data_IF_550609592473
#
_entry.id   IF_550609592473
#
_cell.length_a   1.000
_cell.length_b   1.000
_cell.length_c   1.000
_cell.angle_alpha   90.00
_cell.angle_beta   90.00
_cell.angle_gamma   90.00
#
_symmetry.space_group_name_H-M   'P 1'
#
loop_
_entity.id
_entity.type
_entity.pdbx_description
1 polymer ?
#
# COMPACT_ATOMS: atom_id res chain seq x y z
N UNK A 1 12.04 -12.86 -17.48
CA UNK A 1 11.52 -12.87 -16.12
C UNK A 1 10.11 -13.42 -16.17
N UNK A 2 9.81 -14.79 -15.12
CA UNK A 2 8.23 -15.35 -15.29
C UNK A 2 7.34 -14.40 -14.07
N UNK A 3 6.13 -14.16 -14.31
CA UNK A 3 5.40 -13.85 -13.32
C UNK A 3 6.20 -14.77 -12.09
N UNK A 4 6.08 -16.08 -11.82
CA UNK A 4 6.71 -16.87 -11.03
C UNK A 4 7.73 -15.45 -10.11
N UNK A 5 8.67 -15.53 -10.75
CA UNK A 5 10.02 -15.03 -10.27
C UNK A 5 9.64 -13.69 -9.51
N UNK A 6 8.45 -13.05 -9.43
CA UNK A 6 8.25 -11.56 -8.90
C UNK A 6 7.51 -12.16 -8.28
N UNK A 7 6.65 -12.91 -8.08
CA UNK A 7 5.21 -13.26 -6.91
C UNK A 7 6.05 -13.77 -6.02
N UNK A 8 6.92 -14.94 -5.97
CA UNK A 8 8.00 -15.63 -4.77
C UNK A 8 8.88 -14.25 -4.46
N UNK A 9 9.11 -13.38 -5.01
CA UNK A 9 10.27 -12.56 -3.78
C UNK A 9 9.59 -11.54 -2.93
N UNK A 10 7.53 -10.89 -3.45
CA UNK A 10 7.06 -10.37 -2.51
C UNK A 10 6.56 -11.47 -1.30
N UNK A 11 6.13 -12.77 -2.02
CA UNK A 11 6.03 -13.85 -0.81
C UNK A 11 7.29 -13.83 0.07
N UNK A 12 8.45 -13.81 -0.55
CA UNK A 12 9.81 -14.37 0.44
C UNK A 12 9.63 -12.82 1.51
N UNK A 13 9.03 -11.72 1.91
CA UNK A 13 9.62 -10.37 1.96
C UNK A 13 8.15 -10.31 2.85
N UNK A 14 6.57 -10.79 2.17
CA UNK A 14 5.42 -10.65 2.81
C UNK A 14 4.83 -11.87 2.73
N UNK A 15 5.24 -13.21 3.51
CA UNK A 15 4.78 -14.44 3.14
C UNK A 15 2.83 -14.35 3.49
N UNK A 16 2.39 -15.52 2.07
CA UNK A 16 1.04 -15.21 2.55
C UNK A 16 0.36 -15.69 3.93
N UNK A 17 0.89 -16.31 4.37
CA UNK A 17 0.73 -16.92 6.27
C UNK A 17 0.62 -15.72 6.74
N UNK A 18 0.87 -14.33 6.58
CA UNK A 18 1.02 -13.26 7.51
C UNK A 18 -0.66 -12.65 7.15
N UNK A 19 -1.06 -12.59 5.86
CA UNK A 19 -2.64 -12.27 5.46
C UNK A 19 -3.53 -12.39 6.77
N UNK A 20 -4.47 -11.51 6.92
CA UNK A 20 -5.46 -11.33 7.91
C UNK A 20 -6.66 -12.23 6.98
N UNK A 21 -7.45 -13.28 8.46
CA UNK A 21 -8.28 -14.33 7.72
C UNK A 21 -9.47 -13.98 6.92
N UNK A 22 -9.84 -13.06 6.31
CA UNK A 22 -10.38 -12.10 5.61
C UNK A 22 -10.15 -11.91 4.86
N UNK A 23 -8.66 -12.04 4.13
CA UNK A 23 -8.22 -11.44 2.95
C UNK A 23 -7.97 -12.43 1.76
N UNK A 24 -7.45 -12.33 0.89
CA UNK A 24 -7.23 -12.65 -0.08
C UNK A 24 -5.47 -12.24 -0.85
N UNK A 25 -4.67 -12.35 -0.73
CA UNK A 25 -3.52 -11.56 -1.25
C UNK A 25 -3.07 -13.06 -1.91
N UNK A 26 -2.23 -13.17 -3.20
CA UNK A 26 -0.91 -13.83 -4.34
C UNK A 26 -2.07 -13.37 -5.35
N UNK A 27 -1.67 -14.23 -6.59
CA UNK A 27 -2.04 -14.37 -8.02
C UNK A 27 -3.14 -14.37 -8.13
N UNK A 28 -4.16 -13.28 -8.42
CA UNK A 28 -5.60 -13.63 -8.75
C UNK A 28 -5.78 -13.87 -9.99
N UNK A 29 -5.45 -13.55 -10.64
CA UNK A 29 -5.50 -13.51 -12.31
C UNK A 29 -4.20 -13.55 -12.91
N UNK A 30 -4.48 -14.59 -13.83
CA UNK A 30 -3.61 -15.22 -14.66
C UNK A 30 -2.71 -15.99 -14.55
N UNK A 31 -1.79 -16.21 -14.72
CA UNK A 31 -0.50 -17.73 -14.86
C UNK A 31 1.13 -17.55 -14.59
N UNK A 32 1.28 -18.32 -13.43
CA UNK A 32 2.64 -18.39 -13.07
C UNK A 32 3.87 -18.15 -13.99
N UNK A 33 3.74 -18.78 -14.84
CA UNK A 33 4.48 -19.10 -16.05
C UNK A 33 4.29 -17.99 -17.14
N UNK A 34 3.46 -16.93 -16.65
CA UNK A 34 3.57 -16.32 -17.91
C UNK A 34 4.97 -15.20 -18.47
N UNK A 35 5.34 -14.78 -19.36
CA UNK A 35 6.54 -14.12 -19.16
C UNK A 35 6.41 -12.66 -19.26
N UNK A 36 7.38 -11.62 -18.13
CA UNK A 36 6.77 -10.32 -18.25
C UNK A 36 7.16 -9.72 -18.83
N UNK A 37 6.22 -9.09 -19.62
CA UNK A 37 6.55 -7.68 -20.59
C UNK A 37 6.78 -6.75 -20.19
N UNK A 38 5.92 -5.86 -19.13
CA UNK A 38 6.02 -4.96 -18.03
C UNK A 38 4.91 -4.90 -17.19
N UNK A 39 5.40 -4.00 -16.43
CA UNK A 39 4.51 -4.32 -14.90
C UNK A 39 4.61 -2.83 -14.82
N UNK A 40 3.10 -2.76 -14.32
CA UNK A 40 2.32 -1.68 -13.04
C UNK A 40 1.71 -1.94 -11.81
N UNK A 41 2.28 -0.76 -10.85
CA UNK A 41 2.25 -1.20 -9.44
C UNK A 41 0.65 0.47 -9.28
N UNK A 42 -0.19 -0.03 -8.50
CA UNK A 42 -1.03 0.65 -8.03
C UNK A 42 -1.28 0.19 -6.51
N UNK A 43 -2.75 1.41 -5.96
CA UNK A 43 -3.15 0.58 -4.76
C UNK A 43 -4.66 -0.35 -5.15
N UNK A 44 -5.34 0.24 -5.86
CA UNK A 44 -6.33 -0.51 -6.15
C UNK A 44 -6.32 -1.16 -7.61
N UNK A 45 -6.64 -2.27 -8.33
CA UNK A 45 -6.91 -2.68 -9.39
C UNK A 45 -8.53 -2.26 -10.22
N UNK A 46 -8.76 -1.18 -10.91
CA UNK A 46 -9.96 -0.83 -11.24
C UNK A 46 -9.99 -0.91 -13.03
N UNK A 47 -11.42 -0.43 -13.71
CA UNK A 47 -11.06 -0.55 -15.00
C UNK A 47 -10.44 -0.16 -15.97
N UNK A 48 -10.06 1.62 -15.38
CA UNK A 48 -9.30 2.27 -15.41
C UNK A 48 -7.73 2.06 -15.54
N UNK A 49 -7.08 1.18 -14.12
CA UNK A 49 -6.18 0.57 -14.20
C UNK A 49 -5.57 -0.44 -15.25
N UNK A 50 -6.80 -1.56 -15.03
CA UNK A 50 -6.36 -2.44 -16.76
C UNK A 50 -6.22 -1.58 -17.70
N UNK A 51 -6.91 -0.57 -18.03
CA UNK A 51 -6.78 0.10 -19.31
C UNK A 51 -5.41 1.03 -19.55
N UNK A 52 -4.92 1.07 -18.19
CA UNK A 52 -3.64 1.85 -18.51
C UNK A 52 -2.83 1.02 -18.53
N UNK A 53 -2.56 -0.15 -18.03
CA UNK A 53 -1.65 -1.36 -18.02
C UNK A 53 -1.66 -1.72 -19.28
N UNK A 54 -3.18 -1.85 -20.07
CA UNK A 54 -2.92 -2.12 -21.76
C UNK A 54 -2.19 -1.33 -22.32
N UNK A 55 -2.71 -0.13 -22.30
CA UNK A 55 -1.68 0.77 -23.13
C UNK A 55 -0.26 0.79 -22.65
N UNK A 56 0.05 1.17 -21.59
CA UNK A 56 1.22 0.92 -21.50
C UNK A 56 2.02 -0.40 -21.52
N UNK A 57 1.73 -1.19 -22.24
CA UNK A 57 1.98 -2.68 -22.91
C UNK A 57 2.91 -3.35 -21.73
N UNK A 58 1.94 -3.06 -20.28
CA UNK A 58 1.90 -3.84 -19.14
C UNK A 58 1.03 -5.49 -19.05
N UNK A 59 1.57 -6.62 -18.61
CA UNK A 59 0.75 -8.05 -18.72
C UNK A 59 0.88 -8.66 -17.01
N UNK A 60 1.75 -7.38 -16.12
CA UNK A 60 1.85 -8.00 -14.86
C UNK A 60 1.17 -6.66 -13.76
N UNK A 61 0.06 -6.45 -12.99
CA UNK A 61 -0.23 -5.39 -12.32
C UNK A 61 0.19 -5.92 -10.93
N UNK A 62 0.70 -5.38 -10.18
CA UNK A 62 1.10 -5.56 -8.65
C UNK A 62 -0.17 -4.40 -7.80
N UNK A 63 -1.05 -4.67 -7.67
CA UNK A 63 -2.22 -4.10 -6.45
C UNK A 63 -1.59 -4.49 -5.18
N UNK A 64 -2.05 -2.98 -3.88
CA UNK A 64 -1.93 -3.35 -2.77
C UNK A 64 -3.64 -3.89 -2.56
N UNK A 65 -4.53 -3.85 -2.82
CA UNK A 65 -5.58 -4.27 -2.62
C UNK A 65 -6.16 -5.11 -3.21
N UNK A 66 -6.16 -6.25 -2.81
CA UNK A 66 -6.92 -7.69 -3.92
C UNK A 66 -8.34 -7.47 -4.42
N UNK A 67 -8.54 -7.60 -5.73
CA UNK A 67 -9.58 -7.15 -6.47
C UNK A 67 -10.72 -8.11 -5.93
N UNK A 68 -10.63 -9.49 -5.93
CA UNK A 68 -11.19 -10.18 -5.69
C UNK A 68 -10.95 -10.59 -3.94
N UNK A 69 -12.31 -10.28 -3.10
CA UNK A 69 -11.94 -10.33 -1.73
C UNK A 69 -12.68 -11.64 -1.24
N UNK A 70 -14.28 -11.70 -2.43
CA UNK A 70 -14.50 -13.01 -2.09
C UNK A 70 -14.71 -13.66 -3.48
N UNK A 71 -14.84 -15.01 -3.00
CA UNK A 71 -14.98 -16.16 -4.36
C UNK A 71 -16.22 -15.72 -5.33
N UNK A 72 -15.64 -15.67 -6.73
CA UNK A 72 -16.43 -15.38 -7.45
C UNK A 72 -17.41 -16.17 -7.88
N UNK A 73 -18.48 -16.29 -8.01
CA UNK A 73 -19.58 -17.27 -8.12
C UNK A 73 -19.95 -17.34 -9.98
N UNK A 74 -19.84 -16.24 -10.86
CA UNK A 74 -19.77 -16.29 -12.16
C UNK A 74 -18.93 -14.80 -12.73
N UNK A 75 -18.51 -14.76 -14.01
CA UNK A 75 -18.24 -13.70 -15.10
C UNK A 75 -19.41 -13.43 -15.69
N UNK A 76 -19.99 -12.54 -15.32
CA UNK A 76 -21.31 -11.97 -16.46
C UNK A 76 -21.13 -10.51 -16.24
N UNK A 77 -20.50 -9.64 -15.95
CA UNK A 77 -20.13 -8.27 -15.80
C UNK A 77 -20.89 -7.33 -15.07
N UNK A 78 -21.65 -8.09 -13.78
CA UNK A 78 -22.54 -7.95 -12.89
C UNK A 78 -22.29 -6.58 -12.29
N UNK A 79 -20.85 -6.43 -11.85
CA UNK A 79 -20.14 -5.50 -10.98
C UNK A 79 -18.82 -5.63 -11.02
N UNK A 80 -18.14 -4.22 -10.68
CA UNK A 80 -16.95 -4.08 -11.07
C UNK A 80 -16.05 -5.21 -11.12
N UNK A 81 -15.72 -5.80 -9.80
CA UNK A 81 -15.04 -6.74 -9.90
C UNK A 81 -15.12 -7.67 -10.99
N UNK A 82 -16.39 -8.43 -11.42
CA UNK A 82 -16.51 -9.40 -12.84
C UNK A 82 -15.77 -8.86 -13.80
N UNK A 83 -16.02 -6.95 -14.49
CA UNK A 83 -15.90 -6.61 -15.14
C UNK A 83 -14.42 -6.63 -15.42
N UNK A 84 -13.71 -6.36 -14.11
CA UNK A 84 -12.59 -6.27 -13.99
C UNK A 84 -11.45 -7.49 -14.61
N UNK A 85 -12.13 -8.12 -13.78
CA UNK A 85 -11.35 -9.98 -13.97
C UNK A 85 -11.46 -10.67 -14.81
N UNK A 86 -12.36 -10.29 -16.14
CA UNK A 86 -13.21 -10.37 -17.30
C UNK A 86 -12.38 -9.72 -18.21
N UNK A 87 -11.90 -8.43 -18.07
CA UNK A 87 -10.86 -7.48 -18.89
C UNK A 87 -9.67 -8.22 -18.95
N UNK A 88 -9.06 -8.43 -17.55
CA UNK A 88 -7.65 -8.45 -17.66
C UNK A 88 -7.57 -10.06 -18.43
N UNK A 89 -8.25 -11.37 -18.46
CA UNK A 89 -8.29 -11.95 -18.78
C UNK A 89 -8.32 -11.58 -20.22
N UNK A 90 -9.35 -11.45 -21.08
CA UNK A 90 -9.43 -11.03 -22.44
C UNK A 90 -8.02 -10.16 -22.70
N UNK A 91 -7.35 -9.88 -22.08
CA UNK A 91 -5.89 -9.04 -22.77
C UNK A 91 -4.54 -9.38 -22.17
N UNK A 92 -5.17 -10.83 -21.27
CA UNK A 92 -3.52 -11.38 -21.07
C UNK A 92 -2.77 -10.36 -20.12
N UNK A 93 -3.74 -9.50 -19.11
CA UNK A 93 -2.90 -8.87 -17.83
C UNK A 93 -3.55 -10.10 -16.76
N UNK A 94 -1.95 -10.60 -15.89
CA UNK A 94 -2.07 -11.07 -15.10
C UNK A 94 -1.82 -9.78 -13.77
N UNK A 95 -2.76 -10.00 -12.41
CA UNK A 95 -2.98 -9.28 -11.41
C UNK A 95 -2.41 -10.30 -10.60
N UNK A 96 -1.56 -9.36 -9.35
CA UNK A 96 -1.22 -10.16 -8.47
C UNK A 96 -1.62 -9.30 -6.98
N UNK A 97 -1.86 -9.58 -5.85
CA UNK A 97 -2.16 -8.88 -4.48
C UNK A 97 -1.74 -8.77 -3.50
N UNK A 98 -0.81 -7.77 -3.22
CA UNK A 98 -0.08 -7.88 -1.44
C UNK A 98 -0.64 -6.64 -1.05
N UNK A 99 -1.42 -7.00 0.51
CA UNK A 99 -2.15 -6.65 1.12
C UNK A 99 -1.94 -6.53 2.72
N UNK A 100 -2.23 -7.17 3.58
CA UNK A 100 -2.26 -7.26 4.94
C UNK A 100 -1.45 -7.74 5.12
N UNK A 101 -0.66 -8.75 4.47
CA UNK A 101 0.43 -9.67 4.60
C UNK A 101 2.07 -8.45 4.58
N UNK A 102 1.58 -7.05 3.91
CA UNK A 102 2.38 -6.09 3.49
C UNK A 102 2.25 -5.44 4.28
N UNK A 103 1.19 -5.12 5.08
CA UNK A 103 0.91 -4.57 6.12
C UNK A 103 1.47 -4.68 7.18
N UNK A 104 1.83 -6.17 7.42
CA UNK A 104 1.82 -6.96 8.80
C UNK A 104 4.02 -7.06 8.69
N UNK A 105 4.64 -6.11 7.42
CA UNK A 105 5.76 -6.47 6.88
C UNK A 105 6.53 -5.64 7.52
N UNK A 106 7.66 -5.81 8.47
CA UNK A 106 8.42 -4.77 8.75
C UNK A 106 8.81 -3.69 7.80
N UNK A 107 9.29 -3.99 6.92
CA UNK A 107 9.36 -3.20 5.22
C UNK A 107 8.23 -2.41 4.37
N UNK A 108 6.86 -2.93 5.21
CA UNK A 108 5.82 -2.59 4.29
C UNK A 108 5.13 -0.92 4.58
N UNK A 109 3.61 -1.09 4.06
CA UNK A 109 3.47 -0.16 4.52
C UNK A 109 3.23 0.92 5.52
N UNK A 110 3.31 -0.09 7.06
CA UNK A 110 3.51 1.25 7.75
C UNK A 110 4.64 1.64 8.24
N UNK A 111 6.02 0.92 7.46
CA UNK A 111 7.34 1.41 7.41
C UNK A 111 7.71 2.34 6.70
N UNK A 112 6.64 2.52 5.30
CA UNK A 112 6.61 3.99 4.36
C UNK A 112 5.89 5.39 4.78
N UNK A 113 4.73 4.64 5.69
CA UNK A 113 3.88 6.04 6.09
C UNK A 113 4.90 6.43 7.38
N UNK A 114 5.48 5.65 8.27
CA UNK A 114 7.10 6.36 8.98
C UNK A 114 7.94 7.09 8.24
N UNK A 115 8.04 6.72 6.97
CA UNK A 115 9.39 7.21 6.94
C UNK A 115 8.61 8.73 5.98
N UNK A 116 7.87 8.88 5.36
CA UNK A 116 6.95 10.35 4.75
C UNK A 116 6.91 10.67 5.78
N UNK A 117 6.34 10.39 7.09
CA UNK A 117 6.38 11.77 8.31
C UNK A 117 7.90 11.44 8.99
N UNK A 118 8.60 11.42 8.82
CA UNK A 118 9.90 11.23 9.45
C UNK A 118 9.95 10.94 10.58
N UNK A 119 9.04 9.46 11.11
CA UNK A 119 9.18 9.04 12.43
C UNK A 119 10.48 8.05 12.74
N UNK A 120 11.10 8.33 13.79
CA UNK A 120 12.58 7.87 13.90
C UNK A 120 12.59 6.93 14.96
N UNK A 121 13.37 5.39 14.62
CA UNK A 121 13.14 4.47 15.23
C UNK A 121 11.76 3.63 15.15
N UNK A 122 11.75 3.48 14.61
CA UNK A 122 9.72 2.71 14.08
C UNK A 122 9.86 1.65 14.22
N UNK A 123 9.07 0.96 15.73
CA UNK A 123 9.17 -0.47 15.90
C UNK A 123 7.79 -1.08 15.43
N UNK A 124 7.48 -2.17 15.28
CA UNK A 124 5.71 -2.48 15.14
C UNK A 124 5.34 -2.78 16.46
N UNK A 125 4.51 -2.28 16.51
CA UNK A 125 2.94 -1.74 17.76
C UNK A 125 2.77 -2.75 18.07
N UNK A 126 2.31 -3.56 17.52
CA UNK A 126 1.88 -5.04 17.77
C UNK A 126 2.04 -6.25 17.16
N UNK A 127 3.40 -6.69 17.80
CA UNK A 127 3.95 -7.77 17.05
C UNK A 127 3.28 -9.10 16.96
N UNK A 128 3.36 -9.79 15.80
CA UNK A 128 3.06 -11.48 15.66
C UNK A 128 4.10 -11.72 15.85
N UNK A 129 4.12 -13.47 16.52
CA UNK A 129 5.50 -14.25 16.71
C UNK A 129 5.01 -15.02 15.50
N UNK A 130 5.63 -15.21 14.54
CA UNK A 130 5.91 -15.90 13.54
C UNK A 130 6.71 -16.97 13.34
N UNK A 131 7.06 -18.33 13.18
CA UNK A 131 7.91 -19.39 13.85
C UNK A 131 8.92 -18.88 12.63
N UNK A 132 10.23 -18.45 13.29
CA UNK A 132 11.58 -17.66 12.72
C UNK A 132 11.67 -16.58 12.94
N UNK A 133 13.19 -16.03 12.72
CA UNK A 133 13.69 -15.04 13.83
C UNK A 133 12.76 -13.56 12.95
N UNK A 134 12.10 -13.46 12.60
CA UNK A 134 11.23 -11.94 11.62
C UNK A 134 10.72 -11.91 12.91
N UNK A 135 10.24 -10.80 13.54
CA UNK A 135 9.05 -9.80 13.70
C UNK A 135 8.10 -9.34 12.78
N UNK A 136 6.94 -9.69 12.47
CA UNK A 136 5.85 -9.05 11.52
C UNK A 136 4.57 -8.84 12.85
N UNK A 137 4.07 -7.81 12.37
CA UNK A 137 3.05 -7.82 12.75
C UNK A 137 1.92 -5.93 12.49
N UNK A 138 1.43 -5.64 13.25
CA UNK A 138 0.19 -4.90 12.78
C UNK A 138 0.62 -3.23 13.10
N UNK A 139 1.02 -2.22 12.21
CA UNK A 139 1.53 -0.80 12.75
C UNK A 139 2.88 -0.56 13.44
N UNK A 140 3.11 0.72 12.81
CA UNK A 140 4.69 0.73 13.43
C UNK A 140 4.14 2.21 15.13
N UNK A 141 5.01 2.22 15.50
CA UNK A 141 5.15 3.66 16.16
C UNK A 141 6.71 3.98 16.95
N UNK A 142 6.95 5.03 16.95
CA UNK A 142 8.15 5.84 16.89
C UNK A 142 8.22 7.42 17.28
N UNK A 143 9.34 7.59 17.65
CA UNK A 143 9.52 9.27 17.45
C UNK A 143 9.05 10.26 16.77
N UNK A 144 8.92 11.20 16.53
CA UNK A 144 8.90 12.83 15.63
C UNK A 144 10.69 12.92 15.93
N UNK A 145 10.58 13.20 14.47
CA UNK A 145 12.32 14.16 15.01
C UNK A 145 12.50 14.87 15.96
N UNK A 146 11.82 16.08 16.34
CA UNK A 146 11.27 16.92 17.35
C UNK A 146 9.59 16.76 18.07
N UNK A 147 9.32 17.50 19.08
CA UNK A 147 7.99 17.20 19.57
C UNK A 147 7.50 18.55 18.86
N UNK A 148 6.29 18.24 18.15
CA UNK A 148 5.34 19.43 17.55
C UNK A 148 3.70 20.13 18.24
N UNK A 149 3.40 21.16 17.91
CA UNK A 149 2.32 21.37 18.56
C UNK A 149 1.06 20.83 17.68
N UNK A 150 0.22 20.75 18.36
CA UNK A 150 -1.00 20.32 17.15
C UNK A 150 -1.21 20.33 16.06
N UNK A 151 -1.40 21.77 15.94
CA UNK A 151 -1.53 22.73 14.41
C UNK A 151 -0.14 22.33 13.61
N UNK A 152 1.03 22.64 13.97
CA UNK A 152 2.13 22.04 13.31
C UNK A 152 1.99 20.70 13.08
N UNK A 153 1.59 19.65 13.70
CA UNK A 153 1.60 17.96 14.12
C UNK A 153 0.17 18.22 12.31
N UNK A 154 -0.63 18.49 12.27
CA UNK A 154 -1.45 18.37 11.46
C UNK A 154 -1.16 19.12 10.29
N UNK A 155 -0.49 19.98 10.05
CA UNK A 155 -0.16 20.72 8.95
C UNK A 155 0.87 19.47 8.04
N UNK A 156 1.81 18.75 8.96
CA UNK A 156 2.59 18.24 8.85
C UNK A 156 1.68 16.88 7.86
N UNK A 157 1.04 16.69 9.07
CA UNK A 157 0.36 15.13 8.20
C UNK A 157 -0.64 15.57 6.87
N UNK A 158 -1.02 16.93 6.71
CA UNK A 158 -1.56 16.90 5.22
C UNK A 158 -0.72 17.12 4.24
N UNK A 159 0.50 17.69 4.63
CA UNK A 159 1.32 18.21 3.69
C UNK A 159 2.51 16.63 3.17
N UNK A 160 2.52 15.89 4.35
CA UNK A 160 3.06 14.21 3.79
C UNK A 160 2.48 13.02 3.55
N UNK A 161 1.20 13.17 3.57
CA UNK A 161 0.17 12.50 3.24
C UNK A 161 -1.15 12.54 2.34
N UNK A 162 -0.64 14.25 1.82
CA UNK A 162 -1.71 14.68 0.84
C UNK A 162 -2.84 14.21 1.07
N UNK A 163 -3.31 14.55 2.80
CA UNK A 163 -4.59 14.20 3.13
C UNK A 163 -5.55 15.35 3.07
N UNK A 164 -6.70 15.51 2.04
CA UNK A 164 -7.36 16.98 2.06
C UNK A 164 -8.20 17.00 3.40
N UNK A 165 -8.81 15.83 4.17
CA UNK A 165 -9.45 16.19 5.26
C UNK A 165 -8.90 15.48 6.20
N UNK A 166 -8.93 15.89 7.93
CA UNK A 166 -8.39 15.03 8.87
C UNK A 166 -9.71 14.94 10.01
N UNK A 167 -10.21 13.86 10.18
CA UNK A 167 -11.06 13.67 11.48
C UNK A 167 -10.10 13.24 12.64
N UNK A 168 -10.66 13.96 13.75
CA UNK A 168 -9.15 13.07 15.07
C UNK A 168 -10.61 13.99 16.36
N UNK A 169 -9.83 13.16 16.93
CA UNK A 169 -10.60 13.37 18.57
C UNK A 169 -9.68 14.54 19.00
N UNK A 170 -10.48 15.15 20.59
CA UNK A 170 -10.05 16.18 21.02
C UNK A 170 -8.27 16.08 21.27
N UNK A 171 -7.71 17.08 21.05
CA UNK A 171 -6.14 17.11 21.47
C UNK A 171 -5.94 17.35 22.98
N UNK A 172 -5.29 16.37 23.32
CA UNK A 172 -5.36 16.15 25.20
C UNK A 172 -3.68 16.34 25.56
N UNK A 173 -2.64 16.60 24.45
CA UNK A 173 -0.87 17.60 24.66
C UNK A 173 -0.86 18.71 23.99
N UNK A 174 0.38 18.91 24.95
CA UNK A 174 0.49 20.05 24.29
C UNK A 174 1.76 20.45 22.57
N UNK A 175 1.62 18.91 22.98
CA UNK A 175 3.11 18.51 22.17
C UNK A 175 2.52 17.23 21.81
N UNK A 176 3.12 16.62 20.62
CA UNK A 176 2.91 15.63 20.25
C UNK A 176 4.36 15.01 19.78
N UNK A 177 4.56 14.07 20.36
CA UNK A 177 6.11 13.29 20.08
C UNK A 177 6.02 11.73 19.80
N UNK A 178 5.48 10.84 20.72
CA UNK A 178 5.49 9.59 19.74
C UNK A 178 3.98 9.40 19.04
N UNK A 179 4.43 8.56 18.20
CA UNK A 179 3.39 8.49 16.83
C UNK A 179 3.35 6.82 16.72
N UNK A 180 1.75 6.38 16.56
CA UNK A 180 2.07 5.27 16.36
C UNK A 180 1.08 5.55 15.09
N UNK A 181 1.25 4.72 13.70
CA UNK A 181 0.74 4.25 12.64
C UNK A 181 0.20 3.11 12.08
N UNK A 182 -1.41 2.97 11.58
CA UNK A 182 -1.58 2.06 11.23
C UNK A 182 -2.24 2.64 8.97
N UNK A 183 -1.72 2.10 8.16
CA UNK A 183 -2.19 2.47 6.98
C UNK A 183 -4.07 1.78 6.74
N UNK A 184 -4.58 2.20 6.27
CA UNK A 184 -5.81 1.61 6.21
C UNK A 184 -6.88 1.41 7.68
N UNK A 185 -7.24 0.90 7.80
CA UNK A 185 -8.32 0.26 9.09
C UNK A 185 -7.78 -0.08 10.49
N UNK A 186 -7.27 0.68 11.42
CA UNK A 186 -6.44 0.71 12.45
C UNK A 186 -7.06 0.69 14.24
N UNK A 187 -8.44 0.78 13.52
CA UNK A 187 -9.04 0.96 15.37
C UNK A 187 -8.48 -0.10 16.31
N UNK A 188 -8.63 -1.06 15.90
CA UNK A 188 -7.99 -2.63 16.78
C UNK A 188 -6.39 -1.86 17.44
N UNK A 189 -5.94 -1.39 17.01
CA UNK A 189 -4.54 -0.78 17.74
C UNK A 189 -4.58 0.51 18.52
N UNK A 190 -5.70 0.80 19.18
CA UNK A 190 -6.28 2.04 20.02
C UNK A 190 -5.68 1.88 21.41
N UNK A 191 -5.97 0.32 21.82
CA UNK A 191 -5.55 -0.06 23.27
C UNK A 191 -4.23 -0.16 23.20
N UNK A 192 -3.61 -0.85 22.40
CA UNK A 192 -1.81 -0.94 21.88
C UNK A 192 -1.46 0.12 22.15
N UNK A 193 -2.04 1.22 20.90
CA UNK A 193 -1.43 2.59 21.15
C UNK A 193 -0.85 3.36 22.45
N UNK A 194 -2.30 3.40 23.39
CA UNK A 194 -2.43 3.56 24.81
C UNK A 194 -1.46 2.94 25.61
N UNK A 195 -1.39 1.98 25.56
CA UNK A 195 -0.60 0.51 26.72
C UNK A 195 0.84 1.38 26.29
N UNK A 196 1.54 1.82 24.83
CA UNK A 196 2.88 2.29 24.55
C UNK A 196 3.16 3.63 24.83
N UNK A 197 1.73 4.13 25.33
CA UNK A 197 2.13 5.73 25.52
C UNK A 197 2.31 6.61 24.01
N UNK A 198 1.86 5.80 23.13
CA UNK A 198 1.61 7.02 22.23
C UNK A 198 0.73 8.32 22.24
N UNK A 199 1.66 9.27 21.54
CA UNK A 199 0.62 10.75 22.04
C UNK A 199 -0.27 11.02 21.09
N UNK A 200 0.06 10.33 19.44
CA UNK A 200 -1.32 9.75 18.60
C UNK A 200 -1.40 8.75 17.74
N UNK A 201 -2.33 8.00 17.36
CA UNK A 201 -2.39 7.40 16.36
C UNK A 201 -3.07 7.35 15.05
N UNK A 202 -2.38 7.76 13.89
CA UNK A 202 -2.35 8.07 12.29
C UNK A 202 -2.81 6.26 12.05
N UNK A 203 -4.61 6.59 11.21
CA UNK A 203 -5.13 5.74 10.84
C UNK A 203 -6.43 6.17 9.60
N UNK A 204 -7.19 5.48 9.50
CA UNK A 204 -8.56 5.12 9.00
C UNK A 204 -9.64 5.62 9.45
N UNK A 205 -10.81 4.85 8.31
CA UNK A 205 -11.63 3.96 8.59
C UNK A 205 -12.32 4.05 9.74
N UNK A 206 -12.14 5.09 10.43
CA UNK A 206 -12.62 5.23 12.15
C UNK A 206 -14.19 5.63 11.99
N UNK A 207 -14.96 4.54 12.91
CA UNK A 207 -16.18 4.63 12.81
C UNK A 207 -16.83 5.57 14.55
N UNK A 208 -17.70 6.47 13.90
CA UNK A 208 -18.15 7.08 15.33
C UNK A 208 -17.71 6.81 16.49
N UNK A 209 -18.32 5.31 16.83
CA UNK A 209 -18.08 5.10 18.08
C UNK A 209 -16.54 4.79 18.77
N UNK A 210 -15.64 3.91 17.80
CA UNK A 210 -14.20 4.11 17.74
C UNK A 210 -13.80 5.39 18.30
N UNK A 211 -14.05 6.36 17.74
CA UNK A 211 -13.14 7.77 18.58
C UNK A 211 -13.24 7.68 20.08
N UNK A 212 -14.78 7.41 20.67
CA UNK A 212 -14.59 7.29 22.24
C UNK A 212 -13.97 6.28 22.83
N UNK A 213 -12.82 5.74 21.90
CA UNK A 213 -11.97 4.21 22.78
C UNK A 213 -10.44 4.96 23.01
N UNK A 214 -10.59 6.19 22.63
CA UNK A 214 -9.18 7.27 22.85
C UNK A 214 -9.12 8.00 24.34
N UNK A 215 -10.42 7.35 24.55
CA UNK A 215 -11.41 7.69 26.29
C UNK A 215 -10.13 9.12 27.10
N UNK A 216 -9.18 9.98 26.42
CA UNK A 216 -8.55 11.00 26.59
C UNK A 216 -7.88 10.98 26.93
N UNK A 217 -6.78 9.44 26.42
CA UNK A 217 -5.87 8.87 26.70
C UNK A 217 -4.58 9.31 25.35
N UNK A 218 -5.28 9.54 24.31
CA UNK A 218 -4.69 8.89 22.93
C UNK A 218 -4.98 10.27 22.03
N UNK A 219 -4.27 10.85 21.08
CA UNK A 219 -5.05 11.52 20.00
C UNK A 219 -5.73 10.85 18.55
N UNK A 220 -6.53 10.39 18.28
CA UNK A 220 -6.61 9.74 17.07
C UNK A 220 -6.72 10.59 15.80
N UNK A 221 -6.32 9.99 15.20
CA UNK A 221 -6.20 10.72 13.51
C UNK A 221 -6.39 10.11 12.66
N UNK A 222 -7.81 9.97 11.92
CA UNK A 222 -8.05 9.27 10.62
C UNK A 222 -8.01 10.32 9.60
N UNK A 223 -7.02 9.89 8.71
CA UNK A 223 -6.26 10.86 7.53
C UNK A 223 -7.36 10.72 6.19
N UNK A 224 -7.88 9.32 6.20
CA UNK A 224 -8.53 8.69 5.25
C UNK A 224 -7.83 7.42 4.33
N UNK A 225 -8.69 6.25 4.12
CA UNK A 225 -8.23 5.34 3.34
C UNK A 225 -7.17 5.37 2.76
N UNK A 226 -7.00 5.93 1.33
CA UNK A 226 -6.43 6.10 0.49
C UNK A 226 -5.04 7.22 0.53
N UNK A 227 -5.42 7.69 1.80
CA UNK A 227 -4.73 8.97 1.95
C UNK A 227 -3.47 8.80 2.75
N UNK A 228 -3.65 7.35 4.04
CA UNK A 228 -2.69 6.36 4.56
C UNK A 228 -1.97 5.81 3.47
N UNK A 229 -2.39 5.17 2.58
CA UNK A 229 -2.29 3.68 1.59
C UNK A 229 -1.46 4.11 0.47
N UNK A 230 -2.24 5.65 -0.29
CA UNK A 230 -1.31 5.63 -1.94
C UNK A 230 -0.12 5.73 -1.89
N UNK A 231 0.65 5.97 -1.27
CA UNK A 231 2.24 5.30 -1.76
C UNK A 231 2.28 4.12 -1.47
N UNK A 232 2.01 3.51 -1.32
CA UNK A 232 2.21 1.60 -1.23
C UNK A 232 2.62 1.46 -2.86
N UNK A 233 2.06 2.09 -3.71
CA UNK A 233 2.05 1.92 -4.93
C UNK A 233 3.57 2.12 -5.96
N UNK A 234 4.32 3.42 -5.06
CA UNK A 234 5.46 3.98 -4.86
C UNK A 234 6.41 2.60 -4.23
N UNK A 235 6.03 2.25 -2.97
CA UNK A 235 7.11 1.65 -2.36
C UNK A 235 7.19 -0.15 -3.00
N UNK A 236 5.93 -0.67 -3.28
CA UNK A 236 6.00 -1.85 -4.63
C UNK A 236 6.58 -2.06 -6.02
N UNK A 237 6.44 -0.50 -6.19
CA UNK A 237 7.82 0.24 -7.38
C UNK A 237 9.83 0.15 -6.70
N UNK A 238 9.49 0.71 -5.50
CA UNK A 238 10.91 0.66 -5.16
C UNK A 238 11.80 -1.07 -4.66
N UNK A 239 10.43 -1.67 -4.20
CA UNK A 239 10.91 -3.04 -3.74
C UNK A 239 11.77 -3.92 -4.77
N UNK A 240 10.76 -3.64 -6.23
CA UNK A 240 11.01 -4.49 -7.69
C UNK A 240 12.36 -3.53 -7.91
N UNK A 241 12.67 -2.92 -7.87
CA UNK A 241 13.95 -1.92 -8.30
C UNK A 241 15.27 -2.35 -7.26
N UNK A 242 15.10 -2.22 -6.22
CA UNK A 242 16.23 -2.71 -5.02
C UNK A 242 16.26 -4.38 -5.60
N UNK A 243 15.33 -4.85 -5.72
CA UNK A 243 15.65 -6.31 -6.06
C UNK A 243 16.11 -6.99 -7.72
N UNK A 244 15.84 -6.48 -8.28
CA UNK A 244 15.62 -6.55 -9.62
C UNK A 244 16.25 -5.57 -10.47
N UNK A 245 17.94 -6.10 -10.75
CA UNK A 245 18.68 -4.76 -12.06
C UNK A 245 17.63 -5.03 -13.27
N UNK A 246 16.88 -5.70 -13.63
CA UNK A 246 15.96 -5.80 -14.83
C UNK A 246 14.92 -4.48 -14.91
N UNK A 247 14.68 -3.94 -14.34
CA UNK A 247 13.06 -2.81 -13.93
C UNK A 247 13.83 -1.67 -14.71
N UNK A 248 13.22 -0.86 -15.43
CA UNK A 248 13.16 0.54 -15.52
C UNK A 248 12.03 1.04 -15.49
N UNK A 249 12.79 2.12 -14.44
CA UNK A 249 11.46 2.86 -14.13
C UNK A 249 11.13 3.93 -14.80
N UNK A 250 9.93 4.00 -14.92
CA UNK A 250 9.15 5.00 -15.84
C UNK A 250 8.49 5.78 -15.22
N UNK A 251 8.59 7.28 -15.03
CA UNK A 251 7.56 7.93 -13.99
C UNK A 251 6.82 9.14 -15.04
N UNK A 252 5.89 9.18 -14.66
CA UNK A 252 4.48 9.66 -15.81
C UNK A 252 5.14 10.93 -16.54
N UNK A 253 6.00 11.81 -15.45
CA UNK A 253 5.74 13.12 -15.73
C UNK A 253 6.83 13.48 -17.23
N UNK A 254 6.17 13.14 -17.73
CA UNK A 254 6.30 14.45 -19.49
C UNK A 254 7.38 13.57 -20.34
N UNK A 255 7.29 12.25 -20.27
CA UNK A 255 7.88 11.26 -21.32
C UNK A 255 6.51 10.55 -22.31
N UNK A 256 6.65 11.07 -23.35
CA UNK A 256 5.65 10.00 -24.43
C UNK A 256 6.09 8.74 -24.45
N UNK A 257 5.10 7.67 -24.53
CA UNK A 257 5.27 6.20 -23.99
C UNK A 257 6.02 5.93 -25.43
N UNK A 258 7.54 5.34 -24.97
CA UNK A 258 8.53 4.73 -25.58
C UNK A 258 8.11 3.74 -26.12
N UNK A 259 8.32 2.96 -27.46
CA UNK A 259 8.22 2.14 -27.72
C UNK A 259 9.19 0.69 -26.94
N UNK A 260 8.68 -0.28 -26.61
CA UNK A 260 9.15 -1.78 -26.06
C UNK A 260 10.83 -1.90 -26.39
N UNK A 261 11.19 -1.12 -27.72
CA UNK A 261 12.28 -1.07 -28.63
C UNK A 261 13.67 -0.75 -27.54
N UNK A 262 12.98 0.54 -26.51
CA UNK A 262 14.23 1.50 -26.26
C UNK A 262 14.59 1.16 -24.51
N UNK A 263 14.54 0.26 -23.83
CA UNK A 263 14.93 -0.14 -23.08
C UNK A 263 15.61 -1.36 -23.02
N UNK A 264 17.07 -0.77 -23.15
CA UNK A 264 18.09 -1.34 -23.03
C UNK A 264 19.19 -0.76 -22.29
N UNK A 265 19.69 -1.76 -21.32
CA UNK A 265 20.90 -0.93 -20.72
C UNK A 265 22.54 -0.88 -21.03
N UNK A 266 23.39 -0.40 -20.92
CA UNK A 266 24.17 0.36 -21.46
C UNK A 266 25.08 -0.94 -22.29
N UNK A 267 24.70 -2.39 -21.74
CA UNK A 267 25.06 -3.36 -22.41
C UNK A 267 24.52 -4.05 -23.30
N UNK A 268 23.35 -3.50 -23.85
CA UNK A 268 22.13 -3.55 -24.77
C UNK A 268 21.31 -5.35 -24.46
N UNK A 269 21.63 -5.28 -23.16
CA UNK A 269 20.38 -5.93 -22.50
C UNK A 269 19.01 -5.04 -21.80
N UNK A 270 17.72 -5.86 -22.67
CA UNK A 270 16.26 -5.76 -22.45
C UNK A 270 15.63 -5.36 -21.28
N UNK A 271 15.85 -4.17 -20.94
CA UNK A 271 14.90 -4.05 -19.36
C UNK A 271 13.62 -3.98 -19.32
N UNK A 272 12.68 -4.48 -18.83
CA UNK A 272 11.28 -4.93 -18.38
C UNK A 272 10.61 -3.73 -17.79
N UNK A 273 10.13 -2.40 -18.67
CA UNK A 273 9.54 -1.65 -17.68
C UNK A 273 8.43 -1.76 -16.96
N UNK A 274 8.72 -0.83 -15.71
CA UNK A 274 7.73 -0.65 -14.62
C UNK A 274 7.31 0.70 -14.30
N UNK A 275 6.39 0.79 -14.36
CA UNK A 275 5.51 1.95 -13.82
C UNK A 275 4.87 2.08 -12.76
N UNK A 276 4.31 3.12 -12.10
CA UNK A 276 3.64 3.39 -10.76
C UNK A 276 2.19 3.99 -11.44
N UNK A 277 1.18 3.50 -11.02
CA UNK A 277 -0.28 3.79 -12.10
C UNK A 277 -0.56 5.24 -11.52
N UNK A 278 -1.09 5.89 -13.10
CA UNK A 278 -1.22 7.62 -12.44
C UNK A 278 -2.54 7.98 -12.36
N UNK A 279 -3.91 6.61 -12.31
CA UNK A 279 -4.48 6.70 -12.50
C UNK A 279 -5.29 6.42 -10.83
N UNK A 280 -5.94 8.28 -10.16
CA UNK A 280 -6.33 8.39 -8.72
C UNK A 280 -7.52 7.16 -8.42
N UNK A 281 -7.55 6.18 -7.41
CA UNK A 281 -8.62 5.42 -7.54
C UNK A 281 -9.05 5.66 -6.65
N UNK A 282 -9.21 7.03 -5.57
CA UNK A 282 -9.96 7.25 -4.74
C UNK A 282 -11.35 7.27 -4.50
N UNK A 283 -12.33 6.61 -4.49
CA UNK A 283 -13.94 7.00 -4.51
C UNK A 283 -14.44 7.62 -3.90
N UNK A 284 -13.55 8.44 -2.83
CA UNK A 284 -13.99 9.81 -1.78
C UNK A 284 -13.89 11.33 -2.29
N UNK A 285 -14.57 11.74 -2.61
CA UNK A 285 -14.73 13.52 -2.96
C UNK A 285 -14.94 13.95 -1.78
N UNK A 286 -14.09 15.27 -1.81
CA UNK A 286 -14.16 16.14 -0.12
C UNK A 286 -14.75 17.61 -1.12
N UNK A 287 -15.52 18.02 0.20
CA UNK A 287 -16.00 19.83 -0.48
C UNK A 287 -15.43 20.52 0.15
#
# INVERSE_FOLDING_TARGET
MLVQTITSYFESIAPLSLQEDYDNCGLLVGNRETKVQGVLTCLDCTEAVIDEAIKKHCNLIIAHHPIIFKGLKSLTQKNYTERIVEKAIRNDVSIYAIHTNLDNSPIGVNKKICDRLGIKNPKILAPKIVAGKKTFGSGMIGGLKQPLKPDAFFQMLKQAMKAAAIRHTAVIKKHIAKVAVCGGSGSFLIEEAIRQNADALITADMKYHQFFDADNKLLIVDIGHYESEQFTKELLAELLMEKFSIFAPLSAKGKKYLSVEVFRNKKGNKKIPLFISDVNTNPINYL
#
